data_IF_435414911936
#
_entry.id   IF_435414911936
#
_cell.length_a   1.000
_cell.length_b   1.000
_cell.length_c   1.000
_cell.angle_alpha   90.00
_cell.angle_beta   90.00
_cell.angle_gamma   90.00
#
_symmetry.space_group_name_H-M   'P 1'
#
loop_
_entity.id
_entity.type
_entity.pdbx_description
1 polymer ?
#
# COMPACT_ATOMS: atom_id res chain seq x y z
N UNK A 1 -25.31 -3.66 71.22
CA UNK A 1 -24.13 -2.76 70.19
C UNK A 1 -23.63 -4.12 69.24
N UNK A 2 -24.25 -3.54 68.24
CA UNK A 2 -23.58 -4.56 66.98
C UNK A 2 -22.76 -4.49 66.28
N UNK A 3 -20.95 -4.09 66.06
CA UNK A 3 -20.32 -4.16 64.94
C UNK A 3 -20.21 -4.80 63.82
N UNK A 4 -20.90 -3.71 62.40
CA UNK A 4 -21.10 -4.28 61.12
C UNK A 4 -19.53 -4.13 60.54
N UNK A 5 -19.15 -5.62 59.87
CA UNK A 5 -17.73 -5.39 58.84
C UNK A 5 -18.23 -5.25 57.68
N UNK A 6 -17.75 -4.48 57.20
CA UNK A 6 -17.74 -4.00 55.74
C UNK A 6 -16.51 -4.76 54.89
N UNK A 7 -17.01 -5.77 53.94
CA UNK A 7 -16.02 -6.41 52.93
C UNK A 7 -15.58 -5.74 52.04
N UNK A 8 -14.55 -4.85 52.02
CA UNK A 8 -14.24 -4.70 50.52
C UNK A 8 -13.76 -5.31 49.23
N UNK A 9 -14.39 -5.77 48.17
CA UNK A 9 -14.30 -6.46 47.33
C UNK A 9 -13.37 -5.37 46.55
N UNK A 10 -12.03 -6.21 45.97
CA UNK A 10 -10.95 -5.88 45.22
C UNK A 10 -11.23 -6.07 44.02
N UNK A 11 -11.50 -5.60 42.95
CA UNK A 11 -11.86 -5.77 41.65
C UNK A 11 -10.22 -5.62 40.92
N UNK A 12 -10.14 -6.51 40.50
CA UNK A 12 -8.36 -6.73 40.08
C UNK A 12 -8.58 -6.42 38.53
N UNK A 13 -8.13 -6.13 37.79
CA UNK A 13 -8.64 -5.24 36.20
C UNK A 13 -7.23 -6.06 36.19
N UNK A 14 -7.73 -7.11 35.28
CA UNK A 14 -6.49 -7.91 34.28
C UNK A 14 -6.40 -6.88 33.59
N UNK A 15 -5.44 -6.34 32.58
CA UNK A 15 -5.03 -5.62 32.07
C UNK A 15 -4.22 -6.77 31.30
N UNK A 16 -5.00 -7.20 30.33
CA UNK A 16 -4.18 -8.68 29.08
C UNK A 16 -3.57 -7.68 28.08
N UNK A 17 -2.09 -7.25 28.32
CA UNK A 17 -1.54 -6.24 27.56
C UNK A 17 -1.37 -7.34 25.82
N UNK A 18 -1.77 -7.19 24.44
CA UNK A 18 -1.56 -8.17 23.34
C UNK A 18 0.11 -7.67 23.22
N UNK A 19 0.57 -9.02 23.31
CA UNK A 19 1.47 -9.03 22.73
C UNK A 19 1.49 -8.72 21.13
N UNK A 20 1.89 -7.76 20.80
CA UNK A 20 2.12 -7.74 19.21
C UNK A 20 3.42 -8.47 18.86
N UNK A 21 3.42 -9.67 18.36
CA UNK A 21 4.73 -10.32 17.93
C UNK A 21 5.21 -10.05 16.59
N UNK A 22 6.38 -9.68 16.61
CA UNK A 22 7.11 -9.39 15.52
C UNK A 22 7.03 -10.29 14.31
N UNK A 23 6.49 -9.97 13.54
CA UNK A 23 6.30 -10.89 11.89
C UNK A 23 7.51 -11.80 12.18
N UNK A 24 7.82 -13.15 11.44
CA UNK A 24 8.55 -13.87 11.51
C UNK A 24 8.82 -13.22 10.03
N UNK A 25 10.09 -13.74 9.72
CA UNK A 25 10.70 -13.83 8.83
C UNK A 25 10.36 -14.30 7.29
N UNK A 26 9.17 -15.21 7.34
CA UNK A 26 8.46 -16.09 6.53
C UNK A 26 6.82 -15.10 6.15
N UNK A 27 6.48 -13.73 6.57
CA UNK A 27 5.63 -13.42 6.82
C UNK A 27 6.02 -11.75 6.30
N UNK A 28 6.98 -11.43 5.91
CA UNK A 28 7.61 -10.39 5.15
C UNK A 28 9.09 -9.93 4.84
N UNK A 29 9.12 -9.87 3.78
CA UNK A 29 10.19 -9.49 2.70
C UNK A 29 9.98 -10.14 1.53
N UNK A 30 10.79 -10.26 0.73
CA UNK A 30 10.55 -10.87 -0.97
C UNK A 30 10.46 -12.31 -0.59
N UNK A 31 9.42 -13.09 -1.37
CA UNK A 31 9.15 -14.33 -1.33
C UNK A 31 7.87 -14.65 -0.34
N UNK A 32 7.58 -13.48 0.59
CA UNK A 32 6.87 -13.60 2.36
C UNK A 32 5.07 -14.08 1.28
N UNK A 33 4.51 -14.90 1.82
CA UNK A 33 3.43 -16.07 1.48
C UNK A 33 2.41 -15.09 2.10
N UNK A 34 1.06 -15.03 1.62
CA UNK A 34 0.10 -14.59 2.03
C UNK A 34 -0.24 -15.36 3.77
N UNK A 35 -0.54 -13.81 4.42
CA UNK A 35 -0.86 -14.64 5.89
C UNK A 35 -2.51 -14.89 6.13
N UNK A 36 -2.77 -15.52 6.87
CA UNK A 36 -3.82 -16.36 7.35
C UNK A 36 -5.31 -14.99 7.17
N UNK A 37 -6.17 -15.31 6.10
CA UNK A 37 -7.70 -14.25 5.48
C UNK A 37 -6.82 -13.41 4.73
N UNK A 38 -5.65 -13.14 4.40
CA UNK A 38 -5.35 -12.23 3.42
C UNK A 38 -5.93 -12.77 1.95
N UNK A 39 -6.26 -11.59 1.16
CA UNK A 39 -6.50 -11.76 0.07
C UNK A 39 -5.79 -11.68 -1.33
N UNK A 40 -5.38 -12.65 -2.22
CA UNK A 40 -4.59 -12.63 -2.95
C UNK A 40 -4.88 -11.60 -4.04
N UNK A 41 -4.71 -10.61 -4.63
CA UNK A 41 -5.09 -9.83 -5.36
C UNK A 41 -4.46 -9.61 -6.83
N UNK A 42 -3.21 -9.98 -6.55
CA UNK A 42 -2.04 -10.23 -8.03
C UNK A 42 -1.24 -11.81 -8.18
N UNK A 43 -1.88 -12.81 -8.88
CA UNK A 43 -1.06 -14.11 -8.68
C UNK A 43 -0.44 -14.29 -9.84
N UNK A 44 0.25 -13.08 -11.23
CA UNK A 44 0.75 -13.60 -12.14
C UNK A 44 0.00 -13.61 -13.15
N UNK A 45 -1.22 -14.17 -13.11
CA UNK A 45 -1.93 -14.29 -14.16
C UNK A 45 -2.89 -13.60 -14.83
N UNK A 46 -3.41 -13.42 -16.28
CA UNK A 46 -4.16 -12.31 -16.66
C UNK A 46 -5.59 -12.25 -16.34
N UNK A 47 -5.90 -13.68 -16.09
CA UNK A 47 -7.66 -13.71 -15.34
C UNK A 47 -7.88 -12.84 -14.35
N UNK A 48 -6.74 -12.92 -12.69
CA UNK A 48 -6.88 -12.11 -11.80
C UNK A 48 -6.84 -10.38 -12.01
N UNK A 49 -5.85 -10.48 -12.89
CA UNK A 49 -5.62 -8.88 -13.03
C UNK A 49 -6.96 -8.54 -14.10
N UNK A 50 -7.24 -9.05 -14.81
CA UNK A 50 -8.78 -8.42 -15.44
C UNK A 50 -10.11 -8.89 -14.11
N UNK A 51 -10.26 -9.67 -13.39
CA UNK A 51 -11.24 -9.85 -11.87
C UNK A 51 -10.88 -8.88 -11.16
N UNK A 52 -9.69 -8.71 -10.61
CA UNK A 52 -9.47 -7.57 -9.45
C UNK A 52 -9.42 -6.56 -9.76
N UNK A 53 -9.05 -6.23 -10.62
CA UNK A 53 -8.29 -4.36 -11.42
C UNK A 53 -8.98 -3.89 -12.29
N UNK A 54 -9.39 -2.58 -12.58
CA UNK A 54 -9.11 -1.71 -14.03
C UNK A 54 -8.47 -1.04 -13.66
N UNK A 55 -8.93 0.36 -14.86
CA UNK A 55 -7.80 1.34 -14.89
C UNK A 55 -8.72 2.25 -13.60
N UNK A 56 -7.69 3.25 -13.38
CA UNK A 56 -7.88 4.27 -12.08
C UNK A 56 -8.73 5.17 -12.77
N UNK A 57 -9.14 5.66 -13.49
CA UNK A 57 -10.13 6.97 -14.28
C UNK A 57 -11.51 5.46 -14.97
N UNK A 58 -11.41 4.10 -14.52
CA UNK A 58 -12.29 3.77 -15.35
C UNK A 58 -13.19 4.23 -16.20
N UNK A 59 -14.34 4.40 -16.06
CA UNK A 59 -15.30 5.14 -17.05
C UNK A 59 -14.38 6.43 -17.59
N UNK A 60 -13.95 7.26 -16.92
CA UNK A 60 -13.33 8.29 -17.09
C UNK A 60 -12.66 8.76 -18.39
N UNK A 61 -12.07 7.44 -18.64
CA UNK A 61 -11.28 7.11 -20.04
C UNK A 61 -11.83 6.74 -20.72
N UNK A 62 -13.45 6.23 -20.54
CA UNK A 62 -13.96 5.81 -21.56
C UNK A 62 -13.11 4.21 -21.83
N UNK A 63 -12.34 3.70 -21.21
CA UNK A 63 -11.85 2.11 -21.18
C UNK A 63 -12.60 1.18 -20.68
N UNK A 64 -12.44 0.31 -21.37
CA UNK A 64 -12.57 -1.01 -21.01
C UNK A 64 -11.95 -2.14 -20.48
N UNK A 65 -12.08 -2.97 -20.05
CA UNK A 65 -11.03 -4.34 -20.33
C UNK A 65 -11.22 -4.80 -21.22
N UNK A 66 -9.95 -5.47 -21.42
CA UNK A 66 -8.82 -5.96 -20.75
C UNK A 66 -7.63 -4.88 -20.61
N UNK A 67 -6.98 -4.40 -19.75
CA UNK A 67 -6.27 -3.91 -18.94
C UNK A 67 -5.21 -4.43 -20.11
N UNK A 68 -4.40 -3.16 -20.90
CA UNK A 68 -3.28 -2.91 -21.43
C UNK A 68 -1.76 -3.33 -21.02
N UNK A 69 -2.09 -3.18 -19.42
CA UNK A 69 -0.13 -3.42 -18.67
C UNK A 69 -0.39 -5.23 -18.95
N UNK A 70 1.10 -5.68 -19.14
CA UNK A 70 0.99 -7.09 -19.81
C UNK A 70 1.69 -8.17 -18.80
N UNK A 71 1.30 -9.06 -19.05
CA UNK A 71 1.78 -10.33 -18.06
C UNK A 71 3.02 -11.16 -18.89
N UNK A 72 4.49 -10.76 -18.48
CA UNK A 72 5.26 -11.23 -19.00
C UNK A 72 6.00 -12.52 -18.06
N UNK A 73 6.84 -13.42 -18.50
CA UNK A 73 7.81 -14.19 -18.01
C UNK A 73 8.83 -13.26 -16.77
N UNK A 74 8.55 -13.78 -15.52
CA UNK A 74 9.09 -13.45 -14.30
C UNK A 74 10.63 -13.51 -14.66
N UNK A 75 11.98 -12.27 -14.67
CA UNK A 75 12.83 -12.17 -15.40
C UNK A 75 13.76 -13.20 -14.03
N UNK A 76 13.58 -13.53 -12.99
CA UNK A 76 14.62 -14.04 -12.03
C UNK A 76 14.05 -15.45 -11.59
N UNK A 77 12.31 -15.98 -11.98
CA UNK A 77 11.96 -16.91 -11.86
C UNK A 77 11.17 -17.86 -12.70
N UNK A 78 12.00 -18.78 -13.28
CA UNK A 78 11.46 -19.40 -13.97
C UNK A 78 10.17 -20.10 -14.05
N UNK A 79 9.51 -20.00 -15.23
CA UNK A 79 8.33 -20.68 -15.20
C UNK A 79 7.32 -19.81 -14.76
N UNK A 80 7.39 -18.60 -13.86
CA UNK A 80 6.31 -17.70 -13.33
C UNK A 80 6.25 -16.53 -14.21
N UNK A 81 5.17 -15.74 -13.91
CA UNK A 81 4.75 -14.38 -14.49
C UNK A 81 4.68 -13.52 -13.88
N UNK A 82 4.58 -12.00 -14.20
CA UNK A 82 4.48 -10.63 -13.57
C UNK A 82 3.75 -10.12 -14.22
N UNK A 83 3.23 -8.93 -13.28
CA UNK A 83 2.58 -7.78 -14.13
C UNK A 83 3.69 -6.66 -14.17
N UNK A 84 3.58 -6.15 -15.53
CA UNK A 84 4.60 -5.23 -15.67
C UNK A 84 3.81 -3.77 -16.36
N UNK A 85 4.55 -2.65 -16.17
CA UNK A 85 3.44 -1.94 -16.40
C UNK A 85 4.06 -1.46 -17.79
N UNK A 86 3.27 -0.73 -18.62
CA UNK A 86 3.63 -1.09 -19.92
C UNK A 86 4.09 0.00 -20.71
N UNK A 87 4.81 -0.29 -22.06
CA UNK A 87 5.51 0.99 -22.65
C UNK A 87 4.26 1.79 -23.61
N UNK A 88 4.12 3.23 -22.84
CA UNK A 88 2.94 3.97 -23.69
C UNK A 88 3.00 4.00 -25.19
N UNK A 89 3.95 4.21 -26.00
CA UNK A 89 4.35 3.71 -27.20
C UNK A 89 3.94 2.26 -27.61
N UNK A 90 4.18 1.68 -27.43
CA UNK A 90 4.01 0.00 -27.37
C UNK A 90 2.13 -0.21 -27.25
N UNK A 91 1.93 0.56 -25.66
CA UNK A 91 0.40 0.42 -25.92
C UNK A 91 -0.60 1.33 -26.75
N UNK A 92 -0.04 2.09 -27.39
CA UNK A 92 -0.94 2.64 -28.16
C UNK A 92 -1.53 3.64 -27.41
N UNK A 93 -0.79 4.55 -26.64
CA UNK A 93 -0.87 5.97 -26.63
C UNK A 93 -1.63 5.64 -24.51
N UNK A 94 -2.84 6.85 -24.20
CA UNK A 94 -3.08 6.99 -23.08
C UNK A 94 -3.56 5.86 -22.68
N UNK A 95 -4.00 4.57 -22.68
CA UNK A 95 -4.52 3.72 -22.18
C UNK A 95 -2.94 2.89 -21.42
N UNK A 96 -1.94 2.86 -22.30
CA UNK A 96 -0.61 2.22 -22.12
C UNK A 96 0.04 3.13 -20.53
N UNK A 97 -0.30 4.51 -20.27
CA UNK A 97 0.11 5.12 -19.37
C UNK A 97 -0.76 5.39 -17.95
N UNK A 98 -2.37 4.62 -17.94
CA UNK A 98 -2.92 4.68 -16.98
C UNK A 98 -2.72 3.73 -15.81
N UNK A 99 -2.79 4.51 -15.30
CA UNK A 99 -2.42 3.74 -13.57
C UNK A 99 -3.46 2.91 -13.26
N UNK A 100 -3.37 1.31 -12.66
CA UNK A 100 -4.73 0.85 -12.52
C UNK A 100 -4.50 0.73 -11.30
N UNK A 101 -5.97 0.35 -10.60
CA UNK A 101 -6.55 0.47 -9.30
C UNK A 101 -7.39 -1.12 -8.61
N UNK A 102 -7.22 -1.40 -7.68
CA UNK A 102 -8.41 -2.61 -7.48
C UNK A 102 -9.67 -2.36 -7.54
N UNK A 103 -10.43 -3.12 -7.70
CA UNK A 103 -12.00 -2.80 -7.71
C UNK A 103 -12.81 -2.82 -6.57
N UNK A 104 -11.91 -3.62 -5.17
CA UNK A 104 -12.01 -3.64 -3.68
C UNK A 104 -11.60 -2.46 -3.29
N UNK A 105 -12.33 -1.68 -2.63
CA UNK A 105 -11.72 -0.77 -1.92
C UNK A 105 -11.36 -1.17 -0.27
N UNK A 106 -10.47 -0.53 0.28
CA UNK A 106 -9.84 -0.93 1.82
C UNK A 106 -10.26 0.25 2.20
N UNK A 107 -9.85 -0.23 3.92
CA UNK A 107 -9.91 1.26 4.81
C UNK A 107 -8.42 1.24 6.01
N UNK A 108 -8.59 -0.29 6.49
CA UNK A 108 -7.36 -0.16 6.78
C UNK A 108 -6.79 -1.55 6.24
N UNK A 109 -5.07 -1.89 6.65
CA UNK A 109 -4.92 -3.10 6.13
C UNK A 109 -3.77 -3.09 6.21
N UNK A 110 -3.19 -4.51 5.76
CA UNK A 110 -1.91 -5.19 5.50
C UNK A 110 -1.68 -5.28 4.08
N UNK A 111 -0.57 -4.77 3.75
CA UNK A 111 -0.50 -4.91 2.37
C UNK A 111 0.97 -5.72 2.40
N UNK A 112 1.39 -6.90 1.72
CA UNK A 112 2.48 -7.26 0.77
C UNK A 112 2.47 -6.88 -0.82
N UNK A 113 3.43 -6.48 -1.18
CA UNK A 113 3.66 -6.58 -2.72
C UNK A 113 5.26 -5.77 -3.10
N UNK A 114 5.47 -7.49 -4.03
CA UNK A 114 6.83 -7.09 -4.74
C UNK A 114 7.22 -6.05 -6.23
N UNK A 115 8.20 -5.55 -6.26
CA UNK A 115 8.19 -5.19 -7.20
C UNK A 115 9.57 -4.87 -7.79
N UNK A 116 10.37 -4.79 -9.07
CA UNK A 116 11.61 -5.13 -9.29
C UNK A 116 11.51 -3.78 -10.58
N UNK A 117 12.40 -3.04 -10.44
CA UNK A 117 12.46 -2.07 -11.64
C UNK A 117 13.90 -2.42 -12.92
N UNK A 118 13.42 -2.65 -13.99
CA UNK A 118 13.86 -3.44 -14.89
C UNK A 118 15.23 -2.29 -15.48
N UNK A 119 15.14 -1.18 -15.23
CA UNK A 119 16.37 -0.03 -15.68
C UNK A 119 16.42 1.05 -14.97
N UNK A 120 17.44 1.23 -14.64
CA UNK A 120 17.69 2.46 -13.96
C UNK A 120 17.09 3.77 -14.14
N UNK A 121 16.36 4.44 -13.39
CA UNK A 121 15.79 5.29 -13.06
C UNK A 121 14.47 4.82 -13.74
N UNK A 122 13.94 3.84 -13.48
CA UNK A 122 12.91 3.71 -13.43
C UNK A 122 11.51 4.02 -12.34
N UNK A 123 10.45 4.71 -12.57
CA UNK A 123 9.69 4.90 -11.88
C UNK A 123 8.17 4.60 -11.76
N UNK A 124 7.45 4.28 -10.67
CA UNK A 124 6.09 3.66 -10.21
C UNK A 124 6.19 4.54 -9.10
N UNK A 125 4.88 3.77 -8.72
CA UNK A 125 4.13 3.97 -7.18
C UNK A 125 3.08 3.28 -6.67
N UNK A 126 2.81 3.62 -5.69
CA UNK A 126 2.05 2.59 -4.47
C UNK A 126 0.97 3.12 -4.01
N UNK A 127 -0.08 3.18 -4.59
CA UNK A 127 -1.07 4.21 -3.58
C UNK A 127 -1.95 3.20 -2.82
N UNK A 128 -1.81 3.92 -1.40
CA UNK A 128 -2.63 3.20 -0.21
C UNK A 128 -4.31 3.73 -0.42
N UNK A 129 -5.00 3.36 -0.38
CA UNK A 129 -6.74 4.03 -0.62
C UNK A 129 -6.46 5.10 -1.58
N UNK A 130 -6.30 4.82 -2.65
CA UNK A 130 -6.06 5.40 -4.39
C UNK A 130 -5.15 6.77 -4.08
N UNK A 131 -4.64 7.49 -2.41
CA UNK A 131 -4.31 8.40 -2.25
C UNK A 131 -2.97 8.87 -2.14
N UNK A 132 -2.61 7.92 -1.10
CA UNK A 132 -1.13 8.23 -0.42
C UNK A 132 -0.35 7.29 -1.24
N UNK A 133 1.17 7.96 -1.51
CA UNK A 133 2.04 7.09 -2.27
C UNK A 133 3.03 6.66 -1.13
N UNK A 134 3.30 5.27 -1.78
CA UNK A 134 5.12 4.75 -1.41
C UNK A 134 5.59 4.73 -2.62
N UNK A 135 6.85 5.61 -2.87
CA UNK A 135 7.04 6.01 -4.20
C UNK A 135 7.99 4.69 -4.54
N UNK A 136 8.06 4.42 -5.95
CA UNK A 136 9.02 3.26 -6.35
C UNK A 136 9.51 4.02 -7.60
N UNK A 137 10.72 4.61 -7.01
CA UNK A 137 12.07 5.54 -7.86
C UNK A 137 13.18 5.33 -7.81
N UNK A 138 13.79 4.74 -8.47
CA UNK A 138 15.30 4.85 -8.86
C UNK A 138 15.89 5.69 -8.75
N UNK A 139 17.24 6.02 -7.81
CA UNK A 139 18.06 7.17 -7.93
C UNK A 139 17.76 8.27 -7.05
N UNK A 140 16.37 8.36 -6.47
CA UNK A 140 16.22 9.67 -5.65
C UNK A 140 16.34 9.22 -4.09
N UNK A 141 16.83 9.83 -3.58
CA UNK A 141 16.86 9.78 -1.96
C UNK A 141 16.30 10.72 -0.77
N UNK A 142 15.60 11.37 -1.32
CA UNK A 142 14.63 12.62 -0.84
C UNK A 142 13.65 11.92 -0.47
N UNK A 143 12.74 12.91 -0.08
CA UNK A 143 11.58 12.61 0.19
C UNK A 143 10.15 12.52 -0.66
N UNK A 144 10.70 11.82 -2.24
CA UNK A 144 10.37 11.41 -3.24
C UNK A 144 11.20 10.46 -3.83
N UNK A 145 11.92 9.94 -2.92
CA UNK A 145 12.70 8.92 -3.67
C UNK A 145 12.04 7.34 -3.30
N UNK A 146 13.14 6.36 -3.26
CA UNK A 146 12.20 4.71 -2.94
C UNK A 146 12.09 4.57 -1.60
N UNK A 147 10.61 4.38 -1.79
CA UNK A 147 9.93 4.04 -0.04
C UNK A 147 9.33 4.83 0.87
N UNK A 148 9.77 6.03 0.10
CA UNK A 148 9.41 7.04 0.81
C UNK A 148 7.46 6.84 0.74
N UNK A 149 7.21 7.65 1.96
CA UNK A 149 5.69 7.94 1.92
C UNK A 149 5.90 9.76 1.42
N UNK A 150 5.73 9.96 0.69
CA UNK A 150 5.83 10.77 -0.60
C UNK A 150 5.65 12.29 0.64
N UNK A 151 6.63 13.10 0.34
CA UNK A 151 6.68 14.31 1.76
C UNK A 151 6.54 14.04 2.70
N UNK A 152 6.38 12.83 3.30
CA UNK A 152 6.04 12.63 4.83
C UNK A 152 7.17 12.31 5.29
N UNK A 153 7.96 11.33 4.98
CA UNK A 153 8.86 10.69 5.20
C UNK A 153 10.40 10.73 4.54
N UNK A 154 11.48 10.73 4.89
CA UNK A 154 12.95 10.54 4.07
C UNK A 154 12.66 8.90 3.38
N UNK A 155 13.68 9.13 2.47
CA UNK A 155 13.13 7.83 1.75
C UNK A 155 14.38 6.68 2.05
N UNK A 156 14.09 5.77 2.42
CA UNK A 156 14.74 4.01 2.59
C UNK A 156 15.58 3.68 1.96
N UNK A 157 16.46 4.70 0.96
CA UNK A 157 17.16 3.93 -0.12
C UNK A 157 18.10 2.82 0.42
N UNK A 158 18.65 2.88 1.50
CA UNK A 158 19.83 1.97 2.14
C UNK A 158 19.05 0.56 1.77
N UNK A 159 17.98 0.54 1.64
CA UNK A 159 17.09 -1.08 1.88
C UNK A 159 16.83 -1.31 0.67
N UNK A 160 17.08 -0.76 -0.31
CA UNK A 160 16.73 -1.00 -1.84
C UNK A 160 17.93 -2.04 -2.52
N UNK A 161 17.52 -2.90 -2.70
CA UNK A 161 17.76 -4.06 -3.33
C UNK A 161 18.53 -3.68 -5.14
N UNK A 162 18.24 -2.97 -5.38
CA UNK A 162 18.97 -1.98 -6.34
C UNK A 162 17.92 -2.86 -7.91
N UNK A 163 18.62 -1.82 -8.98
CA UNK A 163 17.52 -2.28 -10.61
C UNK A 163 18.22 -3.75 -10.77
N UNK A 164 17.16 -4.33 -11.52
CA UNK A 164 17.10 -5.77 -11.59
C UNK A 164 16.67 -6.87 -10.84
N UNK A 165 16.52 -6.51 -9.86
CA UNK A 165 16.13 -7.52 -8.37
C UNK A 165 14.67 -7.00 -8.06
N UNK A 166 14.34 -7.87 -7.53
CA UNK A 166 13.00 -8.12 -6.58
C UNK A 166 13.17 -7.19 -5.09
N UNK A 167 11.88 -6.22 -4.98
CA UNK A 167 12.13 -5.61 -3.60
C UNK A 167 10.27 -5.70 -3.07
N UNK A 168 10.56 -5.59 -1.82
CA UNK A 168 9.21 -5.73 -1.42
C UNK A 168 8.92 -4.57 0.00
N UNK A 169 7.60 -4.16 -0.87
CA UNK A 169 6.91 -3.50 0.51
C UNK A 169 6.00 -4.39 1.73
N UNK A 170 5.90 -4.39 2.93
CA UNK A 170 5.08 -5.01 3.61
C UNK A 170 4.71 -3.29 4.68
N UNK A 171 3.60 -3.73 4.44
CA UNK A 171 2.79 -2.24 4.83
C UNK A 171 1.72 -2.45 5.48
N UNK A 172 1.46 -1.58 6.84
CA UNK A 172 0.32 -1.61 7.70
C UNK A 172 -0.30 -0.35 7.28
N UNK A 173 -1.48 -0.35 6.91
CA UNK A 173 -2.23 1.55 6.92
C UNK A 173 -3.11 1.34 7.73
N UNK A 174 -3.41 2.20 8.80
CA UNK A 174 -4.54 3.11 8.68
C UNK A 174 -4.86 3.84 8.58
N UNK A 175 -6.50 4.25 8.11
CA UNK A 175 -7.15 5.26 7.34
C UNK A 175 -7.68 6.43 8.37
N UNK A 176 -7.57 7.36 7.96
CA UNK A 176 -7.72 8.64 8.79
C UNK A 176 -9.29 8.21 9.61
N UNK A 177 -9.49 8.93 10.95
CA UNK A 177 -10.88 9.25 11.55
C UNK A 177 -11.43 10.10 11.53
N UNK A 178 -12.58 10.06 11.61
CA UNK A 178 -13.38 11.42 11.65
C UNK A 178 -14.25 11.27 12.33
N UNK A 179 -15.07 12.31 13.35
CA UNK A 179 -16.12 12.77 14.40
C UNK A 179 -16.92 13.65 13.75
N UNK A 180 -18.25 13.48 13.38
CA UNK A 180 -19.18 15.14 13.39
C UNK A 180 -18.61 15.74 11.71
N UNK A 181 -18.15 14.78 11.34
CA UNK A 181 -17.44 15.36 9.69
C UNK A 181 -15.87 16.04 9.58
N UNK A 182 -15.32 16.10 11.06
CA UNK A 182 -13.85 16.53 11.61
C UNK A 182 -12.76 15.39 11.48
N UNK A 183 -11.87 16.12 11.39
CA UNK A 183 -10.62 14.92 11.54
C UNK A 183 -10.22 15.18 12.94
N UNK A 184 -10.68 13.87 12.82
CA UNK A 184 -9.53 13.61 14.77
C UNK A 184 -8.49 12.95 14.53
N UNK A 185 -8.28 11.66 13.79
CA UNK A 185 -7.03 11.37 13.53
C UNK A 185 -6.40 10.81 11.95
N UNK A 186 -5.14 11.46 11.81
CA UNK A 186 -4.52 11.34 10.70
C UNK A 186 -4.16 10.04 9.92
N UNK A 187 -4.62 9.54 8.64
CA UNK A 187 -3.67 8.52 8.13
C UNK A 187 -2.52 7.71 8.57
N UNK A 188 -2.25 6.58 9.01
CA UNK A 188 -1.24 5.99 9.42
C UNK A 188 -0.25 4.98 8.81
N UNK A 189 0.72 5.21 8.56
CA UNK A 189 1.79 3.97 7.87
C UNK A 189 2.60 3.81 8.64
N UNK A 190 2.86 2.24 8.54
CA UNK A 190 3.86 1.96 9.21
C UNK A 190 4.95 0.45 7.85
N UNK A 191 5.94 0.07 7.85
CA UNK A 191 6.63 -0.41 6.62
C UNK A 191 7.52 -0.80 6.54
N UNK A 192 7.91 -2.26 6.40
CA UNK A 192 8.67 -2.96 6.14
C UNK A 192 9.25 -2.61 4.56
N UNK A 193 10.95 -2.56 4.67
CA UNK A 193 11.10 -2.38 2.83
C UNK A 193 12.23 -3.67 2.78
N UNK A 194 11.98 -4.90 1.87
CA UNK A 194 12.93 -5.80 1.88
C UNK A 194 13.31 -6.80 3.61
N UNK A 195 12.26 -6.98 4.30
CA UNK A 195 12.12 -6.88 5.56
C UNK A 195 12.65 -6.28 6.47
N UNK A 196 13.25 -5.34 5.95
CA UNK A 196 13.88 -4.27 7.73
C UNK A 196 12.65 -3.15 7.50
N UNK A 197 12.25 -2.83 8.57
CA UNK A 197 11.47 -1.74 9.73
C UNK A 197 12.26 -0.35 8.95
N UNK A 198 11.43 -0.11 7.83
CA UNK A 198 11.68 1.68 7.37
C UNK A 198 10.78 2.35 7.81
N UNK A 199 9.57 2.24 8.05
CA UNK A 199 8.61 3.22 8.90
C UNK A 199 8.12 2.76 9.64
N UNK A 200 7.67 4.05 10.57
CA UNK A 200 6.79 3.49 11.83
C UNK A 200 5.81 4.68 12.42
N UNK A 201 4.27 4.82 12.25
CA UNK A 201 3.35 5.43 12.40
C UNK A 201 3.82 6.88 12.01
N UNK A 202 4.26 6.69 10.83
CA UNK A 202 4.38 8.06 9.82
C UNK A 202 2.87 8.20 9.56
N UNK A 203 2.55 9.82 9.88
CA UNK A 203 1.42 10.33 9.71
C UNK A 203 1.27 10.97 8.55
N UNK A 204 0.07 10.73 7.71
CA UNK A 204 0.06 11.64 6.35
C UNK A 204 -0.72 13.13 6.67
N UNK A 205 0.15 13.89 5.94
CA UNK A 205 -0.98 15.37 6.51
C UNK A 205 -1.35 15.78 5.20
N UNK A 206 -1.55 15.54 4.10
CA UNK A 206 -2.51 15.68 2.84
C UNK A 206 -2.13 14.68 1.68
N UNK A 207 -3.03 14.92 0.45
CA UNK A 207 -2.48 13.82 -0.01
C UNK A 207 -1.57 14.68 -1.44
N UNK A 208 -0.20 14.25 -1.94
CA UNK A 208 0.40 15.11 -2.57
C UNK A 208 0.18 14.26 -3.79
N UNK A 209 0.94 14.92 -4.90
CA UNK A 209 0.74 14.73 -6.24
C UNK A 209 -0.18 15.41 -7.54
N UNK A 210 -0.52 16.58 -6.66
CA UNK A 210 -1.01 18.06 -7.63
C UNK A 210 -2.35 17.38 -7.67
N UNK A 211 -2.66 18.06 -9.11
CA UNK A 211 -3.65 18.30 -9.33
C UNK A 211 -4.55 17.65 -10.33
N UNK A 212 -3.42 16.32 -10.57
CA UNK A 212 -3.82 14.97 -11.63
C UNK A 212 -4.02 14.18 -10.90
N UNK A 213 -3.90 13.97 -9.97
CA UNK A 213 -4.43 13.11 -8.90
C UNK A 213 -5.98 12.64 -9.21
N UNK A 214 -6.59 13.68 -9.17
CA UNK A 214 -8.80 13.43 -10.04
C UNK A 214 -8.59 13.02 -8.53
N UNK A 215 -8.17 13.27 -7.44
CA UNK A 215 -9.18 13.08 -6.28
C UNK A 215 -9.56 14.48 -5.65
N UNK A 216 -11.16 13.85 -5.26
CA UNK A 216 -11.28 15.09 -4.61
C UNK A 216 -10.68 15.50 -3.36
N UNK A 217 -11.26 17.29 -2.50
CA UNK A 217 -10.48 17.42 -2.19
C UNK A 217 -9.98 17.49 -0.36
N UNK A 218 -11.15 15.49 -0.37
CA UNK A 218 -11.76 14.77 0.88
C UNK A 218 -12.35 15.89 1.88
N UNK A 219 -12.48 15.32 3.03
CA UNK A 219 -13.05 16.32 4.07
C UNK A 219 -12.57 16.62 5.28
N UNK A 220 -11.09 17.33 4.60
CA UNK A 220 -10.39 18.15 5.39
C UNK A 220 -9.86 19.57 4.98
N UNK A 221 -10.49 19.88 4.30
CA UNK A 221 -10.71 21.41 4.09
C UNK A 221 -9.45 21.22 2.63
N UNK A 222 -9.55 20.01 1.60
CA UNK A 222 -9.17 20.39 0.51
C UNK A 222 -7.77 19.42 0.73
N UNK A 223 -6.81 19.22 1.49
CA UNK A 223 -6.25 18.23 1.84
C UNK A 223 -5.99 16.77 1.10
N UNK A 224 -7.05 16.38 0.98
CA UNK A 224 -7.80 15.05 -0.14
C UNK A 224 -7.83 13.88 1.07
N UNK A 225 -8.00 14.42 2.41
CA UNK A 225 -7.32 13.00 3.33
C UNK A 225 -9.40 12.82 3.70
N UNK A 226 -9.32 11.19 3.64
CA UNK A 226 -10.79 11.29 3.54
C UNK A 226 -10.42 9.63 4.76
N UNK A 227 -11.75 9.30 5.25
CA UNK A 227 -11.79 7.70 5.91
C UNK A 227 -12.36 7.11 4.90
N UNK A 228 -13.26 7.35 3.56
CA UNK A 228 -14.06 6.38 3.00
C UNK A 228 -12.76 5.30 2.24
N UNK A 229 -13.37 3.57 2.24
CA UNK A 229 -12.10 3.05 1.91
C UNK A 229 -11.69 3.52 0.39
N UNK A 230 -10.78 3.43 -0.09
CA UNK A 230 -9.99 2.93 -1.52
C UNK A 230 -9.39 1.99 -1.76
N UNK A 231 -9.08 1.65 -3.61
CA UNK A 231 -8.40 0.64 -3.84
C UNK A 231 -7.31 0.76 -3.73
N UNK A 232 -6.10 -0.01 -3.97
CA UNK A 232 -4.83 -0.50 -4.28
C UNK A 232 -4.62 0.35 -5.67
N UNK A 233 -4.22 1.32 -5.88
CA UNK A 233 -3.52 2.03 -7.12
C UNK A 233 -2.15 1.67 -7.36
N UNK A 234 -1.81 1.50 -8.66
CA UNK A 234 -0.32 1.05 -9.27
C UNK A 234 -0.23 1.72 -10.20
N UNK A 235 1.38 3.24 -9.99
CA UNK A 235 1.21 3.97 -10.96
C UNK A 235 1.93 3.92 -12.33
N UNK A 236 1.25 4.01 -13.60
CA UNK A 236 2.31 4.21 -14.88
C UNK A 236 2.83 5.40 -15.35
N UNK A 237 3.83 5.37 -15.12
CA UNK A 237 4.76 6.46 -15.55
C UNK A 237 5.78 6.24 -17.23
N UNK A 238 5.64 5.46 -17.36
CA UNK A 238 6.07 4.61 -19.20
C UNK A 238 7.68 3.94 -18.65
N UNK A 239 7.59 3.80 -17.49
CA UNK A 239 9.10 2.83 -17.02
C UNK A 239 8.51 1.25 -17.05
N UNK A 240 9.72 0.07 -17.39
CA UNK A 240 9.56 -1.09 -17.37
C UNK A 240 9.70 -1.10 -15.96
N UNK A 241 8.44 -1.47 -14.91
CA UNK A 241 8.18 -1.98 -13.61
C UNK A 241 7.64 -3.28 -13.28
N UNK A 242 7.81 -3.79 -12.54
CA UNK A 242 7.02 -5.55 -12.75
C UNK A 242 6.47 -5.16 -11.34
N UNK A 243 5.74 -6.02 -10.96
CA UNK A 243 4.79 -6.51 -9.69
C UNK A 243 4.75 -7.87 -9.99
N UNK A 244 4.50 -8.26 -8.90
CA UNK A 244 4.57 -9.82 -7.72
C UNK A 244 3.78 -10.06 -6.65
N UNK A 245 3.37 -11.37 -6.45
CA UNK A 245 3.19 -11.36 -4.95
C UNK A 245 2.11 -10.62 -4.35
N UNK A 246 0.96 -9.90 -4.47
CA UNK A 246 0.00 -8.88 -4.16
C UNK A 246 -1.17 -9.23 -3.66
N UNK A 247 -0.74 -9.37 -2.35
CA UNK A 247 -1.93 -9.59 -1.50
C UNK A 247 -1.71 -8.50 -0.49
N UNK A 248 -3.76 -8.44 0.12
CA UNK A 248 -3.99 -7.67 1.34
C UNK A 248 -4.78 -8.11 2.08
N UNK A 249 -4.92 -8.10 3.69
CA UNK A 249 -5.32 -8.57 4.44
C UNK A 249 -6.15 -7.14 5.24
N UNK A 250 -7.42 -7.20 5.39
CA UNK A 250 -8.34 -6.34 5.75
C UNK A 250 -8.18 -6.15 7.20
N UNK A 251 -7.90 -5.23 8.00
CA UNK A 251 -8.04 -5.27 9.56
C UNK A 251 -8.83 -4.12 10.10
N UNK A 252 -8.85 -4.18 11.24
CA UNK A 252 -9.92 -3.35 12.24
C UNK A 252 -8.58 -2.92 12.83
N UNK A 253 -8.09 -1.49 13.14
CA UNK A 253 -7.41 -1.03 13.75
C UNK A 253 -8.36 -0.02 14.63
N UNK A 254 -8.16 -0.44 15.87
CA UNK A 254 -8.74 0.59 16.89
C UNK A 254 -7.89 1.37 17.61
N UNK A 255 -6.88 1.19 17.68
CA UNK A 255 -5.68 2.41 18.71
C UNK A 255 -4.53 3.21 17.55
N UNK A 256 -4.44 3.90 17.84
CA UNK A 256 -3.78 5.43 17.19
C UNK A 256 -2.16 4.66 16.56
N UNK A 257 -2.17 3.20 15.76
CA UNK A 257 -0.46 2.45 15.72
C UNK A 257 -0.79 1.81 14.78
N UNK A 258 0.17 1.48 13.83
CA UNK A 258 0.05 0.78 12.73
C UNK A 258 1.66 0.20 13.12
N UNK A 259 1.78 0.00 13.49
CA UNK A 259 3.30 -0.92 14.06
C UNK A 259 2.75 -2.34 14.40
N UNK A 260 3.88 -2.74 13.76
CA UNK A 260 3.70 -4.73 13.78
C UNK A 260 5.10 -5.75 13.44
#
# INVERSE_FOLDING_TARGET
MTIARFAALSTSLLIVAACTRAPSAAEIGVGAAPVAGAEVVFDGTRAMLDDKWTYWEGPGFKSALPIKWQIVPDPLDAGKTVLMTDDPVAAGGKYGTADVVTKKAYRDFRLHIEFCIAKPGGNSGVYLQNRYEIQVLDGDKTKHGMGAVINESDSPYELYNGTGTWNSYDITFRAARFADGKLIEKPLVSMYFNGKKAHTNVRINQVWGGPKSGIDGGNDGGKGITDVPGGLKLQCEGHDVRYRNIWIKELTIAEPTTDF
#
